data_IF_566933981022
#
_entry.id   IF_566933981022
#
_cell.length_a   1.000
_cell.length_b   1.000
_cell.length_c   1.000
_cell.angle_alpha   90.00
_cell.angle_beta   90.00
_cell.angle_gamma   90.00
#
_symmetry.space_group_name_H-M   'P 1'
#
loop_
_entity.id
_entity.type
_entity.pdbx_description
1 polymer ?
#
# COMPACT_ATOMS: atom_id res chain seq x y z
N UNK A 1 -3.85 -27.19 -14.77
CA UNK A 1 -4.43 -25.99 -14.76
C UNK A 1 -6.03 -25.61 -14.43
N UNK A 2 -6.53 -26.10 -13.87
CA UNK A 2 -7.82 -25.48 -13.37
C UNK A 2 -7.46 -25.31 -11.71
N UNK A 3 -6.49 -26.26 -11.29
CA UNK A 3 -6.22 -26.40 -9.69
C UNK A 3 -5.21 -25.00 -9.49
N UNK A 4 -4.66 -24.67 -10.38
CA UNK A 4 -4.00 -23.06 -10.48
C UNK A 4 -4.45 -21.78 -10.91
N UNK A 5 -5.42 -21.94 -11.43
CA UNK A 5 -6.39 -21.00 -12.04
C UNK A 5 -7.50 -21.20 -10.47
N UNK A 6 -7.96 -22.06 -9.63
CA UNK A 6 -8.54 -21.63 -8.96
C UNK A 6 -7.87 -21.50 -7.11
N UNK A 7 -6.21 -21.47 -7.27
CA UNK A 7 -5.47 -21.10 -5.98
C UNK A 7 -5.67 -19.90 -6.39
N UNK A 8 -5.22 -19.04 -7.85
CA UNK A 8 -5.00 -17.73 -8.03
C UNK A 8 -6.39 -16.55 -7.59
N UNK A 9 -7.56 -17.40 -8.38
CA UNK A 9 -8.86 -16.59 -7.87
C UNK A 9 -8.88 -16.42 -6.00
N UNK A 10 -8.79 -17.90 -5.20
CA UNK A 10 -8.37 -17.74 -3.30
C UNK A 10 -7.78 -16.75 -2.98
N UNK A 11 -6.50 -16.90 -3.84
CA UNK A 11 -5.72 -15.47 -3.56
C UNK A 11 -6.11 -14.43 -3.79
N UNK A 12 -6.62 -13.74 -4.72
CA UNK A 12 -7.28 -12.55 -5.18
C UNK A 12 -8.44 -11.98 -4.14
N UNK A 13 -9.54 -13.48 -4.14
CA UNK A 13 -10.48 -12.98 -2.99
C UNK A 13 -9.70 -12.62 -1.85
N UNK A 14 -8.68 -13.47 -1.09
CA UNK A 14 -7.94 -13.12 0.38
C UNK A 14 -7.74 -11.80 0.26
N UNK A 15 -7.21 -11.37 -0.55
CA UNK A 15 -5.98 -9.96 -1.14
C UNK A 15 -7.33 -9.06 -0.97
N UNK A 16 -8.69 -9.35 -1.43
CA UNK A 16 -9.43 -8.46 -1.79
C UNK A 16 -10.51 -8.02 -0.60
N UNK A 17 -10.32 -9.30 0.24
CA UNK A 17 -11.55 -9.35 1.85
C UNK A 17 -10.41 -8.79 2.97
N UNK A 18 -9.06 -9.24 2.73
CA UNK A 18 -8.42 -8.86 3.90
C UNK A 18 -7.26 -7.85 3.75
N UNK A 19 -6.85 -7.92 2.39
CA UNK A 19 -5.44 -8.00 1.70
C UNK A 19 -5.33 -5.70 2.15
N UNK A 20 -6.70 -5.08 2.40
CA UNK A 20 -6.34 -3.96 2.50
C UNK A 20 -5.78 -3.16 3.93
N UNK A 21 -6.53 -3.90 5.05
CA UNK A 21 -6.09 -3.74 6.28
C UNK A 21 -4.38 -4.68 6.73
N UNK A 22 -4.52 -5.44 5.75
CA UNK A 22 -3.37 -6.54 6.26
C UNK A 22 -2.09 -5.46 5.14
N UNK A 23 -1.73 -4.96 4.16
CA UNK A 23 -0.94 -4.48 3.29
C UNK A 23 -0.88 -2.90 4.10
N UNK A 24 -2.12 -2.28 4.81
CA UNK A 24 -1.59 -0.90 5.94
C UNK A 24 -0.70 -1.64 6.67
N UNK A 25 -1.19 -2.32 7.45
CA UNK A 25 -0.34 -3.02 8.65
C UNK A 25 0.77 -3.43 8.28
N UNK A 26 1.41 -4.53 7.18
CA UNK A 26 2.66 -4.73 7.04
C UNK A 26 3.50 -3.76 6.15
N UNK A 27 2.81 -2.64 5.60
CA UNK A 27 3.37 -1.30 4.52
C UNK A 27 3.71 -0.64 5.86
N UNK A 28 3.02 -0.06 7.18
CA UNK A 28 3.56 0.85 8.28
C UNK A 28 4.97 0.45 8.91
N UNK A 29 4.86 -1.32 9.27
CA UNK A 29 5.76 -2.06 9.46
C UNK A 29 7.40 -1.94 8.89
N UNK A 30 7.08 -2.51 7.34
CA UNK A 30 8.39 -1.99 7.07
C UNK A 30 8.92 -0.69 6.52
N UNK A 31 7.55 0.35 6.49
CA UNK A 31 8.76 1.94 6.58
C UNK A 31 8.87 2.11 7.99
N UNK A 32 8.35 2.03 8.91
CA UNK A 32 9.34 1.95 10.15
C UNK A 32 10.44 1.20 10.05
N UNK A 33 10.64 0.15 9.81
CA UNK A 33 11.73 -0.50 9.89
C UNK A 33 13.09 -0.08 8.93
N UNK A 34 12.73 0.12 7.83
CA UNK A 34 13.33 1.08 6.79
C UNK A 34 13.96 2.64 7.20
N UNK A 35 12.82 3.02 8.03
CA UNK A 35 12.85 4.75 8.65
C UNK A 35 14.23 5.01 9.59
N UNK A 36 13.61 3.81 10.36
CA UNK A 36 14.62 3.05 11.47
C UNK A 36 16.11 2.95 11.42
N UNK A 37 16.19 2.21 10.15
CA UNK A 37 17.29 1.45 9.96
C UNK A 37 18.40 2.60 9.35
N UNK A 38 17.77 3.60 8.27
CA UNK A 38 18.36 4.69 7.59
C UNK A 38 18.76 5.67 9.24
N UNK A 39 17.86 5.99 10.02
CA UNK A 39 18.34 6.78 11.08
C UNK A 39 19.55 6.57 11.85
N UNK A 40 19.11 5.63 12.50
CA UNK A 40 19.91 5.14 13.26
C UNK A 40 21.20 4.56 12.89
N UNK A 41 21.41 4.50 11.69
CA UNK A 41 23.18 3.96 10.96
C UNK A 41 23.51 5.03 10.26
N UNK A 42 22.69 6.29 10.61
CA UNK A 42 23.30 7.76 9.92
C UNK A 42 23.52 7.13 8.85
N UNK A 43 22.74 6.84 7.54
CA UNK A 43 23.25 6.67 6.37
C UNK A 43 22.77 5.66 5.15
N UNK A 44 22.58 6.37 3.95
CA UNK A 44 21.96 5.58 2.75
C UNK A 44 22.78 4.57 2.72
N UNK A 45 23.88 4.63 3.36
CA UNK A 45 25.02 3.17 2.50
C UNK A 45 24.54 1.72 2.97
N UNK A 46 23.54 1.49 3.39
CA UNK A 46 22.92 0.06 3.23
C UNK A 46 21.84 0.78 2.29
N UNK A 47 21.62 0.61 1.04
CA UNK A 47 20.19 0.46 0.02
C UNK A 47 19.20 -0.55 0.67
N UNK A 48 19.18 -1.29 1.31
CA UNK A 48 18.42 -2.36 2.06
C UNK A 48 17.24 -1.85 2.65
N UNK A 49 17.74 -0.33 3.53
CA UNK A 49 16.70 -0.04 4.56
C UNK A 49 15.71 1.44 3.33
N UNK A 50 16.28 1.95 2.57
CA UNK A 50 15.69 2.85 1.89
C UNK A 50 14.40 2.01 0.28
N UNK A 51 15.07 0.41 0.81
CA UNK A 51 13.99 -0.13 -0.52
C UNK A 51 12.99 -0.70 0.69
N UNK A 52 13.27 -1.03 1.59
CA UNK A 52 12.52 -1.23 3.16
C UNK A 52 10.94 -0.34 3.28
N UNK A 53 11.64 0.80 3.02
CA UNK A 53 11.09 1.99 3.28
C UNK A 53 9.84 2.22 2.21
N UNK A 54 10.68 2.26 0.89
CA UNK A 54 10.00 2.53 -0.35
C UNK A 54 8.73 1.58 -0.62
N UNK A 55 9.30 0.33 -0.29
CA UNK A 55 8.30 -1.15 -0.67
C UNK A 55 6.99 -1.03 0.73
N UNK A 56 7.53 -0.21 1.98
CA UNK A 56 6.49 0.11 2.95
C UNK A 56 5.56 1.05 2.67
N UNK A 57 6.20 2.22 2.17
CA UNK A 57 5.52 3.18 1.50
C UNK A 57 4.34 2.73 0.82
N UNK A 58 4.77 1.89 -0.61
CA UNK A 58 4.00 1.36 -1.56
C UNK A 58 3.07 0.44 -1.06
N UNK A 59 3.15 -0.26 -0.06
CA UNK A 59 1.98 -1.08 0.75
C UNK A 59 1.10 -0.23 1.11
N UNK A 60 1.60 0.34 2.03
CA UNK A 60 0.66 1.26 2.62
C UNK A 60 -0.07 2.02 1.85
N UNK A 61 0.32 2.46 1.03
CA UNK A 61 -0.75 3.22 -0.62
C UNK A 61 -1.59 2.46 -1.03
N UNK A 62 -0.86 1.53 -1.81
CA UNK A 62 -1.81 0.22 -2.18
C UNK A 62 -2.89 -0.22 -1.30
N UNK A 63 -2.82 -0.33 0.04
CA UNK A 63 -3.87 -0.92 1.09
C UNK A 63 -4.79 -0.11 0.94
N UNK A 64 -4.42 1.36 0.83
CA UNK A 64 -5.12 2.84 0.74
C UNK A 64 -6.49 2.77 -0.62
N UNK A 65 -5.50 2.18 -1.16
CA UNK A 65 -6.13 1.91 -3.21
C UNK A 65 -6.77 1.22 -2.69
N UNK A 66 -6.41 -0.33 -2.48
CA UNK A 66 -7.78 -1.27 -2.74
C UNK A 66 -8.92 -0.75 -1.34
N UNK A 67 -9.07 -0.68 -0.67
CA UNK A 67 -9.99 0.29 0.43
C UNK A 67 -11.09 1.15 -0.72
N UNK A 68 -10.05 2.04 -1.16
CA UNK A 68 -11.30 2.71 -1.91
C UNK A 68 -11.98 2.20 -2.91
N UNK A 69 -11.35 1.21 -3.63
CA UNK A 69 -11.89 0.59 -4.90
C UNK A 69 -12.66 -0.05 -4.09
N UNK A 70 -12.35 -1.24 -3.45
CA UNK A 70 -13.60 -2.14 -2.40
C UNK A 70 -15.16 -1.39 -1.75
N UNK A 71 -14.82 0.06 -1.83
CA UNK A 71 -15.87 0.92 -0.48
C UNK A 71 -16.25 2.06 -1.34
N UNK A 72 -15.86 2.25 -2.85
CA UNK A 72 -15.96 3.62 -3.34
C UNK A 72 -15.57 5.06 -2.43
N UNK A 73 -14.86 5.00 -1.30
CA UNK A 73 -14.88 5.98 -0.98
C UNK A 73 -13.42 6.03 0.40
N UNK A 74 -12.27 6.82 0.26
CA UNK A 74 -11.02 6.79 1.38
C UNK A 74 -11.67 7.22 2.63
N UNK A 75 -10.90 5.88 3.43
CA UNK A 75 -11.40 5.88 4.77
C UNK A 75 -10.48 6.75 5.46
N UNK A 76 -9.41 7.50 4.92
CA UNK A 76 -9.07 8.82 5.50
C UNK A 76 -9.02 9.87 4.99
N UNK A 77 -9.00 11.58 5.45
CA UNK A 77 -8.39 12.46 4.22
C UNK A 77 -7.28 12.72 3.80
N UNK A 78 -6.28 12.19 4.74
CA UNK A 78 -4.54 12.01 4.13
C UNK A 78 -5.04 11.23 2.68
N UNK A 79 -5.46 10.41 2.82
CA UNK A 79 -5.32 9.24 1.43
C UNK A 79 -5.98 10.09 0.48
N UNK A 80 -7.06 10.18 1.02
CA UNK A 80 -7.30 11.04 -0.53
C UNK A 80 -6.85 12.27 -0.90
N UNK A 81 -5.87 13.50 -0.25
CA UNK A 81 -5.15 14.23 -0.36
C UNK A 81 -3.53 13.65 -1.05
N UNK A 82 -3.36 12.41 -0.47
CA UNK A 82 -2.03 11.84 -1.47
C UNK A 82 -2.57 11.20 -3.05
N UNK A 83 -3.95 10.82 -2.73
CA UNK A 83 -4.24 10.11 -3.98
C UNK A 83 -4.69 11.14 -5.44
N UNK A 84 -4.85 12.42 -4.55
CA UNK A 84 -5.16 13.75 -5.49
C UNK A 84 -3.59 14.42 -6.14
N UNK A 85 -2.53 14.16 -5.75
CA UNK A 85 -1.66 14.55 -6.32
C UNK A 85 -1.17 14.13 -8.04
N UNK A 86 -0.39 14.62 -8.48
CA UNK A 86 -0.49 14.75 -10.00
C UNK A 86 -0.40 13.56 -10.49
N UNK A 87 0.96 12.88 -10.15
CA UNK A 87 1.10 11.30 -11.06
C UNK A 87 -0.03 10.47 -10.02
N UNK A 88 0.04 10.32 -9.06
CA UNK A 88 -1.00 9.22 -8.70
C UNK A 88 -2.57 9.50 -8.58
N UNK A 89 -2.51 10.74 -8.70
CA UNK A 89 -4.65 10.80 -9.19
C UNK A 89 -4.69 10.46 -10.82
N UNK A 90 -3.90 10.20 -11.16
CA UNK A 90 -3.71 9.57 -13.04
C UNK A 90 -4.79 8.05 -12.14
N UNK A 91 -3.72 7.52 -11.29
CA UNK A 91 -4.41 5.90 -11.11
C UNK A 91 -5.31 5.93 -9.48
N UNK A 92 -5.66 6.90 -9.09
CA UNK A 92 -6.99 7.14 -8.08
C UNK A 92 -7.67 6.58 -8.43
N UNK A 93 -8.38 5.40 -7.43
CA UNK A 93 -9.45 4.54 -7.63
C UNK A 93 -10.74 4.92 -7.90
N UNK A 94 -10.84 6.23 -6.72
CA UNK A 94 -11.90 7.18 -6.37
C UNK A 94 -11.91 8.88 -6.92
N UNK A 95 -12.26 9.54 -7.82
CA UNK A 95 -11.98 10.90 -8.21
C UNK A 95 -12.56 12.10 -7.34
N UNK A 96 -13.83 11.71 -7.08
CA UNK A 96 -14.49 12.64 -5.93
C UNK A 96 -15.31 11.79 -4.87
N UNK A 97 -15.08 12.72 -3.87
CA UNK A 97 -16.20 12.56 -3.11
C UNK A 97 -17.35 13.47 -3.08
N UNK A 98 -18.50 13.67 -3.28
CA UNK A 98 -19.21 14.65 -3.09
C UNK A 98 -19.99 15.01 -2.18
#
# INVERSE_FOLDING_TARGET
MITVIAGAVVVLILVWLFGSGLARFVGVLLLIDGLGGIAIRNGFDNPRFAVEAVIGLGLWLFGHWLFAAKYGQYRSRLAQRVWRLPVLGWVAPVRRIA
#
